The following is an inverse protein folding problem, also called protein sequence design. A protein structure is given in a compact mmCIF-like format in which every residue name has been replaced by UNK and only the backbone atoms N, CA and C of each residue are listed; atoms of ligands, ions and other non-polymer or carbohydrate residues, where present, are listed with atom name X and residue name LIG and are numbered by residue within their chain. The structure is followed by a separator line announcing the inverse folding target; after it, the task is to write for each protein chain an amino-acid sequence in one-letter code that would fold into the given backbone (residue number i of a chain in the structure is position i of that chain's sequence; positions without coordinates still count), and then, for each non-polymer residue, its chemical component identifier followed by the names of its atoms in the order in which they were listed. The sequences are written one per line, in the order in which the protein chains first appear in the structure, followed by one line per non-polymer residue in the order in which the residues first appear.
data_IF_069751024366
#
_entry.id   IF_069751024366
#
_cell.length_a   1.000
_cell.length_b   1.000
_cell.length_c   1.000
_cell.angle_alpha   90.00
_cell.angle_beta   90.00
_cell.angle_gamma   90.00
#
_symmetry.space_group_name_H-M   'P 1'
#
loop_
_entity.id
_entity.type
_entity.pdbx_description
1 polymer ?
#
# COMPACT_ATOMS: atom_id res chain seq x y z
N UNK A 1 -5.86 12.20 8.38
CA UNK A 1 -4.86 12.96 8.25
C UNK A 1 -4.50 14.10 8.99
N UNK A 2 -3.19 14.21 9.40
CA UNK A 2 -2.86 15.07 9.86
C UNK A 2 -2.06 16.38 8.86
N UNK A 3 -2.73 17.37 8.71
CA UNK A 3 -1.66 18.39 7.40
C UNK A 3 -0.68 18.87 8.10
N UNK A 4 0.59 18.19 7.70
CA UNK A 4 1.78 18.93 8.10
C UNK A 4 1.95 19.55 6.77
N UNK A 5 2.93 20.47 7.22
CA UNK A 5 3.20 20.81 6.25
C UNK A 5 4.70 20.57 5.19
N UNK A 6 5.29 19.80 5.79
CA UNK A 6 6.14 18.88 4.69
C UNK A 6 5.55 17.50 4.30
N UNK A 7 4.09 17.61 4.49
CA UNK A 7 3.92 16.06 4.04
C UNK A 7 3.28 16.43 2.28
N UNK A 8 3.49 17.08 1.77
CA UNK A 8 3.13 17.68 0.12
C UNK A 8 4.89 17.40 -0.48
N UNK A 9 5.75 17.92 0.60
CA UNK A 9 7.33 17.47 0.32
C UNK A 9 7.59 16.58 -0.03
N UNK A 10 7.32 15.47 1.21
CA UNK A 10 7.67 14.08 1.56
C UNK A 10 6.95 13.31 0.06
N UNK A 11 5.90 12.99 0.22
CA UNK A 11 5.24 12.83 -0.93
C UNK A 11 5.91 12.97 -2.49
N UNK A 12 6.32 14.54 -2.73
CA UNK A 12 6.50 14.38 -4.10
C UNK A 12 8.13 13.94 -3.98
N UNK A 13 8.98 13.99 -3.09
CA UNK A 13 10.46 13.74 -3.03
C UNK A 13 10.32 11.71 -2.65
N UNK A 14 9.68 11.42 -2.41
CA UNK A 14 8.78 9.61 -2.50
C UNK A 14 8.82 9.30 -3.96
N UNK A 15 7.84 10.36 -4.44
CA UNK A 15 7.39 9.82 -6.38
C UNK A 15 8.51 10.25 -6.85
N UNK A 16 9.30 11.26 -6.73
CA UNK A 16 10.95 11.69 -7.36
C UNK A 16 11.75 10.20 -7.49
N UNK A 17 12.10 9.72 -6.22
CA UNK A 17 12.31 8.67 -5.94
C UNK A 17 12.03 7.09 -7.06
N UNK A 18 10.67 6.97 -6.68
CA UNK A 18 10.30 6.01 -8.01
C UNK A 18 10.77 5.97 -9.19
N UNK A 19 9.71 7.58 -9.72
CA UNK A 19 10.67 8.14 -11.15
C UNK A 19 12.46 7.29 -11.35
N UNK A 20 13.11 7.93 -10.41
CA UNK A 20 14.34 7.85 -10.68
C UNK A 20 14.73 6.23 -10.52
N UNK A 21 14.25 5.39 -9.62
CA UNK A 21 14.63 4.14 -10.16
C UNK A 21 14.11 3.25 -11.31
N UNK A 22 12.56 3.55 -11.60
CA UNK A 22 11.98 2.91 -12.98
C UNK A 22 12.30 3.86 -14.20
N UNK A 23 13.43 4.75 -14.34
CA UNK A 23 14.19 5.05 -15.30
C UNK A 23 15.65 4.92 -15.28
N UNK A 24 15.97 4.52 -14.10
CA UNK A 24 17.26 3.11 -14.11
C UNK A 24 16.92 2.00 -14.54
N UNK A 25 16.10 1.52 -14.13
CA UNK A 25 15.56 0.13 -14.73
C UNK A 25 15.78 0.08 -16.32
N UNK A 26 15.21 1.09 -16.88
CA UNK A 26 14.81 1.53 -18.47
C UNK A 26 15.98 1.69 -18.63
N UNK A 27 16.97 2.25 -18.48
CA UNK A 27 18.06 2.61 -18.79
C UNK A 27 19.29 0.65 -18.90
N UNK A 28 19.29 0.46 -17.94
CA UNK A 28 19.85 -0.51 -17.57
C UNK A 28 19.28 -1.56 -18.53
N UNK A 29 17.79 -2.47 -18.38
CA UNK A 29 17.42 -3.78 -18.65
C UNK A 29 15.79 -3.29 -20.18
N UNK A 30 15.97 -2.00 -20.70
CA UNK A 30 15.33 -1.63 -21.23
C UNK A 30 13.69 -1.92 -20.77
N UNK A 31 12.82 -1.31 -21.80
CA UNK A 31 10.99 -0.90 -21.33
C UNK A 31 10.71 -1.80 -20.72
N UNK A 32 10.49 -2.98 -21.20
CA UNK A 32 10.09 -4.14 -20.56
C UNK A 32 9.85 -4.48 -18.90
N UNK A 33 10.93 -3.39 -18.33
CA UNK A 33 11.02 -4.01 -16.86
C UNK A 33 10.75 -2.74 -16.11
N UNK A 34 10.54 -1.77 -16.35
CA UNK A 34 9.47 -0.77 -15.83
C UNK A 34 8.30 -1.06 -15.95
N UNK A 35 7.86 -2.18 -17.21
CA UNK A 35 6.33 -2.26 -17.21
C UNK A 35 6.22 -3.15 -16.62
N UNK A 36 6.82 -4.05 -16.32
CA UNK A 36 6.99 -5.46 -15.49
C UNK A 36 6.71 -5.13 -13.95
N UNK A 37 7.43 -4.19 -13.49
CA UNK A 37 7.30 -3.75 -12.45
C UNK A 37 5.84 -3.49 -11.89
N UNK A 38 5.59 -2.21 -12.66
CA UNK A 38 4.07 -1.26 -12.69
C UNK A 38 3.20 -2.65 -12.60
N UNK A 39 2.94 -3.52 -13.57
CA UNK A 39 2.21 -4.85 -13.68
C UNK A 39 2.30 -5.50 -12.33
N UNK A 40 3.47 -5.72 -11.85
CA UNK A 40 3.39 -6.33 -10.44
C UNK A 40 3.31 -5.53 -9.59
N UNK A 41 3.11 -4.41 -9.00
CA UNK A 41 2.43 -3.61 -7.70
C UNK A 41 1.21 -3.29 -8.27
N UNK A 42 0.57 -4.26 -9.29
CA UNK A 42 -0.85 -3.44 -9.47
C UNK A 42 -1.44 -4.78 -9.01
N UNK A 43 -1.06 -5.88 -9.44
CA UNK A 43 -1.35 -7.18 -8.82
C UNK A 43 -1.61 -7.54 -7.49
N UNK A 44 -0.53 -6.62 -6.64
CA UNK A 44 0.04 -6.84 -5.69
C UNK A 44 -1.22 -5.86 -4.92
N UNK A 45 -1.21 -4.90 -5.40
CA UNK A 45 -2.68 -3.91 -4.73
C UNK A 45 -3.63 -4.15 -5.02
N UNK A 46 -4.56 -5.50 -6.18
CA UNK A 46 -5.55 -5.86 -5.90
C UNK A 46 -5.77 -7.21 -5.38
N UNK A 47 -4.97 -7.62 -4.54
CA UNK A 47 -4.78 -9.24 -3.54
C UNK A 47 -4.62 -8.39 -2.39
N UNK A 48 -4.47 -7.40 -1.96
CA UNK A 48 -4.45 -7.14 -0.37
C UNK A 48 -5.04 -6.88 0.08
N UNK A 49 -5.94 -6.36 -0.34
CA UNK A 49 -7.05 -6.69 0.80
C UNK A 49 -7.49 -8.07 1.64
N UNK A 50 -7.84 -7.87 2.84
CA UNK A 50 -7.68 -8.52 4.07
C UNK A 50 -9.14 -8.59 4.38
N UNK A 51 -9.35 -9.36 5.56
CA UNK A 51 -10.71 -8.58 6.16
C UNK A 51 -10.08 -8.62 7.60
N UNK A 52 -10.77 -6.89 8.20
CA UNK A 52 -10.29 -6.36 9.50
C UNK A 52 -9.77 -7.08 10.70
N UNK A 53 -11.12 -8.11 11.09
CA UNK A 53 -10.30 -9.39 11.69
C UNK A 53 -8.82 -10.58 11.83
N UNK A 54 -8.76 -9.88 10.40
CA UNK A 54 -7.02 -10.80 9.67
C UNK A 54 -6.03 -9.86 9.60
N UNK A 55 -6.48 -8.88 10.10
CA UNK A 55 -5.23 -7.76 10.01
C UNK A 55 -5.75 -6.48 9.19
N UNK A 56 -6.20 -7.17 7.66
CA UNK A 56 -6.54 -5.96 6.57
C UNK A 56 -6.92 -4.75 7.01
N UNK A 57 -7.23 -4.57 8.38
CA UNK A 57 -7.43 -3.22 8.54
C UNK A 57 -6.24 -1.79 9.29
N UNK A 58 -5.11 -2.09 9.43
CA UNK A 58 -3.89 -1.83 9.57
C UNK A 58 -2.76 -1.91 9.19
N UNK A 59 -1.90 -0.93 9.05
CA UNK A 59 -0.59 -1.56 8.28
C UNK A 59 -0.23 -1.25 6.87
N UNK A 60 0.62 -0.83 6.54
CA UNK A 60 1.06 -1.37 5.18
C UNK A 60 1.20 -1.97 4.60
N UNK A 61 1.27 -2.67 3.38
CA UNK A 61 1.15 -4.24 2.42
C UNK A 61 2.36 -4.59 2.51
N UNK A 62 2.57 -5.52 3.34
CA UNK A 62 4.44 -6.01 2.74
C UNK A 62 4.70 -6.29 1.61
N UNK A 63 3.60 -7.22 0.55
CA UNK A 63 4.48 -7.40 -0.67
C UNK A 63 4.37 -5.46 -1.32
N UNK A 64 3.47 -4.53 -1.05
CA UNK A 64 3.78 -3.66 -1.72
C UNK A 64 4.88 -2.95 -1.11
N UNK A 65 5.41 -3.04 -0.40
CA UNK A 65 6.88 -2.83 0.76
C UNK A 65 8.00 -2.99 -0.10
N UNK A 66 8.05 -4.56 -0.30
CA UNK A 66 8.28 -5.05 -1.21
C UNK A 66 9.14 -4.82 -2.30
N UNK A 67 8.25 -4.76 -2.82
CA UNK A 67 8.24 -3.75 -4.36
C UNK A 67 8.84 -2.49 -4.38
N UNK A 68 8.50 -1.32 -3.18
CA UNK A 68 9.06 -0.51 -3.14
C UNK A 68 10.16 -0.18 -2.65
N UNK A 69 10.97 -1.11 -2.30
CA UNK A 69 11.50 -1.36 -1.41
C UNK A 69 11.86 -0.42 0.49
N UNK A 70 10.77 -0.50 0.38
CA UNK A 70 10.75 -0.07 2.12
C UNK A 70 10.45 -1.03 2.84
N UNK A 71 10.31 -2.28 2.75
CA UNK A 71 10.14 -3.55 3.69
C UNK A 71 10.54 -2.90 5.39
N UNK A 72 11.96 -2.51 4.85
CA UNK A 72 12.85 -1.77 6.34
C UNK A 72 12.67 -1.02 7.33
N UNK A 73 11.97 -0.47 6.35
CA UNK A 73 11.46 0.89 6.71
C UNK A 73 9.82 0.65 8.05
N UNK A 74 10.20 1.76 9.09
CA UNK A 74 8.70 2.10 9.75
C UNK A 74 8.45 3.36 10.41
N UNK A 75 7.36 3.27 9.59
CA UNK A 75 6.70 5.01 9.60
C UNK A 75 5.70 5.07 11.21
N UNK A 76 5.15 6.15 10.65
CA UNK A 76 4.31 6.41 11.81
C UNK A 76 2.64 5.76 12.10
N UNK A 77 2.34 5.99 10.56
CA UNK A 77 1.09 5.26 10.38
C UNK A 77 1.35 3.59 10.31
N UNK A 78 2.59 2.81 10.07
CA UNK A 78 2.04 1.40 10.72
C UNK A 78 2.20 1.34 12.27
N UNK A 79 3.01 2.59 13.22
CA UNK A 79 2.08 2.20 14.83
C UNK A 79 0.99 2.46 15.28
N UNK A 80 0.75 3.69 14.77
CA UNK A 80 -0.80 4.33 15.04
C UNK A 80 -1.68 4.13 13.51
N UNK A 81 -2.59 2.84 13.68
CA UNK A 81 -3.65 2.80 12.82
C UNK A 81 -4.87 3.65 13.13
N UNK A 82 -5.17 3.83 14.43
CA UNK A 82 -6.04 5.09 14.43
C UNK A 82 -7.84 4.01 15.29
N UNK A 83 -7.05 2.67 14.77
CA UNK A 83 -8.33 1.75 15.35
C UNK A 83 -8.63 1.86 17.03
N UNK A 84 -7.78 2.47 17.58
CA UNK A 84 -7.83 2.20 19.28
C UNK A 84 -9.37 2.37 19.98
N UNK A 85 -10.50 2.66 19.24
CA UNK A 85 -11.86 2.83 19.68
C UNK A 85 -12.81 2.17 18.78
N UNK A 86 -12.72 1.58 17.82
CA UNK A 86 -13.78 0.81 16.56
C UNK A 86 -14.02 -0.24 17.52
N UNK A 87 -15.19 -0.37 17.01
CA UNK A 87 -16.03 -1.75 17.04
C UNK A 87 -15.67 -2.12 16.14
N UNK A 88 -15.10 -3.61 16.25
CA UNK A 88 -14.76 -4.87 15.62
C UNK A 88 -15.72 -5.50 14.81
N UNK A 89 -14.89 -4.73 13.66
CA UNK A 89 -16.06 -5.40 12.58
C UNK A 89 -16.24 -7.21 12.43
N UNK A 90 -17.62 -7.55 12.17
CA UNK A 90 -18.00 -8.86 11.81
C UNK A 90 -17.48 -9.06 10.63
N UNK A 91 -16.67 -10.25 9.96
CA UNK A 91 -16.66 -10.73 8.88
C UNK A 91 -17.05 -11.14 8.04
N UNK A 92 -18.50 -11.48 8.32
CA UNK A 92 -19.21 -12.31 7.60
C UNK A 92 -20.08 -10.56 6.72
N UNK A 93 -20.23 -9.47 8.14
CA UNK A 93 -20.58 -8.28 7.35
C UNK A 93 -19.66 -7.49 6.59
N UNK A 94 -18.17 -7.59 6.58
CA UNK A 94 -17.38 -7.22 5.78
C UNK A 94 -17.25 -7.94 3.94
N UNK A 95 -17.67 -9.03 4.59
CA UNK A 95 -17.49 -10.06 3.42
C UNK A 95 -18.40 -9.50 2.53
N UNK A 96 -19.74 -9.56 2.71
CA UNK A 96 -20.66 -9.40 2.38
C UNK A 96 -21.23 -7.98 1.63
N UNK A 97 -20.57 -6.90 1.91
CA UNK A 97 -20.44 -5.50 1.46
C UNK A 97 -19.62 -5.99 0.71
N UNK A 98 -18.33 -6.33 0.89
CA UNK A 98 -17.13 -6.33 -0.28
C UNK A 98 -17.77 -7.19 -1.74
N UNK A 99 -18.30 -8.32 -1.19
CA UNK A 99 -19.30 -8.88 -2.20
C UNK A 99 -20.28 -8.61 -3.58
N UNK A 100 -20.94 -7.51 -2.54
CA UNK A 100 -22.31 -7.22 -2.92
C UNK A 100 -23.22 -8.54 -2.81
N UNK A 101 -23.20 -9.03 -1.96
CA UNK A 101 -24.07 -10.50 -1.73
C UNK A 101 -24.50 -9.93 -0.01
N UNK A 102 -25.80 -9.45 -0.43
CA UNK A 102 -26.98 -9.53 1.24
C UNK A 102 -28.36 -10.25 0.39
N UNK A 103 -28.49 -10.41 1.75
CA UNK A 103 -29.87 -10.97 1.62
C UNK A 103 -31.09 -9.84 2.00
#
# INVERSE_FOLDING_TARGET
TSFHPLESRLSNWRAQQDALKLNLLRRQFGLAEPVKRAMERQIVGAGEWAPRCLGGGGGAHLHEEILAGRDAEVGWEDVFVGDEGRDEVDFHGEMERRFGVGW
#
